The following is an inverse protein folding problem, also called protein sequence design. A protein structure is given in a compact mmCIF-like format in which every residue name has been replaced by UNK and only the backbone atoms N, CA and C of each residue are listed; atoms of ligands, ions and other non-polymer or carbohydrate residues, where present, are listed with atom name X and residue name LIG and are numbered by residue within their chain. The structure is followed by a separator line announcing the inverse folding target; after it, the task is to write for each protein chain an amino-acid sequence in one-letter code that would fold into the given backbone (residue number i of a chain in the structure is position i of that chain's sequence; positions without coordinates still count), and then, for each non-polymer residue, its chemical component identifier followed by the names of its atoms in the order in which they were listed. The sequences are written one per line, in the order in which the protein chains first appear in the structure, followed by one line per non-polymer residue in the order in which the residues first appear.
data_IF_360503101975
#
_entry.id   IF_360503101975
#
_cell.length_a   1.000
_cell.length_b   1.000
_cell.length_c   1.000
_cell.angle_alpha   90.00
_cell.angle_beta   90.00
_cell.angle_gamma   90.00
#
_symmetry.space_group_name_H-M   'P 1'
#
loop_
_entity.id
_entity.type
_entity.pdbx_description
1 polymer ?
#
# COMPACT_ATOMS: atom_id res chain seq x y z
N UNK A 1 20.28 -32.40 -30.85
CA UNK A 1 20.49 -31.08 -30.61
C UNK A 1 19.32 -30.01 -30.99
N UNK A 2 18.55 -30.30 -32.20
CA UNK A 2 17.01 -29.67 -32.12
C UNK A 2 16.27 -29.20 -31.02
N UNK A 3 16.08 -30.08 -30.50
CA UNK A 3 15.37 -30.12 -29.20
C UNK A 3 15.56 -29.25 -27.99
N UNK A 4 17.17 -29.67 -27.70
CA UNK A 4 17.97 -29.26 -26.93
C UNK A 4 18.13 -27.27 -26.87
N UNK A 5 18.39 -27.20 -28.14
CA UNK A 5 18.04 -25.83 -28.62
C UNK A 5 17.13 -25.10 -28.32
N UNK A 6 15.58 -25.61 -28.54
CA UNK A 6 14.16 -25.17 -28.55
C UNK A 6 14.28 -24.87 -26.79
N UNK A 7 14.41 -26.01 -25.89
CA UNK A 7 14.62 -25.28 -24.98
C UNK A 7 15.51 -25.07 -23.85
N UNK A 8 16.58 -24.58 -24.66
CA UNK A 8 17.45 -23.18 -23.94
C UNK A 8 16.62 -22.12 -24.50
N UNK A 9 16.41 -22.06 -25.64
CA UNK A 9 15.79 -20.46 -26.59
C UNK A 9 14.19 -20.61 -25.54
N UNK A 10 13.41 -21.27 -25.29
CA UNK A 10 12.47 -20.99 -24.53
C UNK A 10 12.80 -20.44 -23.05
N UNK A 11 14.13 -21.41 -22.49
CA UNK A 11 14.66 -20.69 -21.13
C UNK A 11 14.91 -19.67 -21.48
N UNK A 12 15.58 -19.09 -22.25
CA UNK A 12 16.06 -17.62 -22.45
C UNK A 12 15.23 -16.75 -22.38
N UNK A 13 13.79 -16.40 -22.98
CA UNK A 13 12.42 -16.25 -23.52
C UNK A 13 11.93 -15.77 -21.80
N UNK A 14 11.77 -16.66 -21.20
CA UNK A 14 11.52 -16.38 -19.64
C UNK A 14 12.62 -15.57 -18.90
N UNK A 15 13.28 -15.13 -19.09
CA UNK A 15 14.60 -14.46 -18.15
C UNK A 15 14.46 -12.53 -18.65
N UNK A 16 13.81 -12.38 -19.32
CA UNK A 16 13.70 -11.12 -19.56
C UNK A 16 12.09 -10.86 -18.85
N UNK A 17 12.04 -10.98 -17.45
CA UNK A 17 11.03 -9.94 -16.31
C UNK A 17 11.37 -8.65 -16.88
N UNK A 18 10.71 -7.97 -17.72
CA UNK A 18 11.15 -6.44 -17.79
C UNK A 18 10.40 -6.36 -16.28
N UNK A 19 11.55 -5.65 -15.69
CA UNK A 19 11.09 -5.13 -13.98
C UNK A 19 10.19 -4.06 -14.28
N UNK A 20 9.21 -3.60 -14.73
CA UNK A 20 8.54 -2.32 -14.29
C UNK A 20 8.18 -2.11 -13.15
N UNK A 21 9.43 -0.68 -13.26
CA UNK A 21 9.43 0.04 -12.27
C UNK A 21 8.13 0.49 -11.60
N UNK A 22 7.83 0.13 -10.95
CA UNK A 22 7.03 1.08 -10.12
C UNK A 22 6.40 2.36 -9.93
N UNK A 23 5.76 3.14 -10.23
CA UNK A 23 5.99 4.43 -10.19
C UNK A 23 4.82 5.23 -9.66
N UNK A 24 5.03 6.22 -8.53
CA UNK A 24 4.56 6.10 -7.45
C UNK A 24 3.95 8.14 -7.39
N UNK A 25 2.99 8.22 -7.63
CA UNK A 25 2.33 9.66 -7.41
C UNK A 25 2.07 10.05 -6.09
N UNK A 26 1.95 11.16 -5.67
CA UNK A 26 1.83 12.27 -4.26
C UNK A 26 0.86 12.55 -4.34
N UNK A 27 0.13 12.67 -3.23
CA UNK A 27 -0.77 13.66 -2.18
C UNK A 27 -0.80 14.25 -1.03
N UNK A 28 -0.43 15.09 -1.13
CA UNK A 28 0.33 16.28 0.31
C UNK A 28 -0.70 17.65 0.78
N UNK A 29 -0.31 18.21 1.92
CA UNK A 29 -1.05 19.40 1.77
C UNK A 29 -1.22 20.31 1.03
N UNK A 30 -0.41 20.22 -0.37
CA UNK A 30 -0.63 21.28 -0.97
C UNK A 30 -1.88 20.78 -1.56
N UNK A 31 -1.89 19.03 -1.96
CA UNK A 31 -3.20 18.99 -2.60
C UNK A 31 -4.59 18.49 -1.61
N UNK A 32 -4.22 19.11 -0.57
CA UNK A 32 -5.21 19.47 0.46
C UNK A 32 -5.71 18.88 1.84
N UNK A 33 -4.24 17.87 1.94
CA UNK A 33 -5.21 16.73 3.03
C UNK A 33 -4.41 17.55 4.39
N UNK A 34 -4.91 17.95 5.52
CA UNK A 34 -4.75 18.45 6.81
C UNK A 34 -3.17 18.54 7.25
N UNK A 35 -2.38 17.10 7.23
CA UNK A 35 -1.56 16.83 7.47
C UNK A 35 -0.23 15.71 6.99
N UNK A 36 0.76 16.22 6.33
CA UNK A 36 1.30 14.78 5.73
C UNK A 36 1.72 13.79 6.44
N UNK A 37 1.49 13.82 7.87
CA UNK A 37 2.37 12.43 8.94
C UNK A 37 0.18 11.81 8.75
N UNK A 38 0.95 10.40 7.46
CA UNK A 38 -0.75 9.91 7.30
C UNK A 38 -0.82 8.62 7.99
N UNK A 39 -1.59 8.28 9.03
CA UNK A 39 -1.63 7.21 9.83
C UNK A 39 -2.53 6.16 9.59
N UNK A 40 -3.14 6.06 8.62
CA UNK A 40 -4.45 5.21 8.29
C UNK A 40 -5.00 6.07 7.29
N UNK A 41 -5.79 4.71 6.18
CA UNK A 41 -6.21 4.80 4.97
C UNK A 41 -7.43 3.76 5.07
N UNK A 42 -8.56 4.54 4.02
CA UNK A 42 -9.51 3.93 4.37
C UNK A 42 -9.93 4.25 2.78
N UNK A 43 -11.03 3.34 1.54
CA UNK A 43 -11.68 4.64 0.62
C UNK A 43 -13.08 3.31 0.89
N UNK A 44 -13.76 4.34 1.01
CA UNK A 44 -15.29 3.56 1.22
C UNK A 44 -16.04 2.98 0.11
N UNK A 45 -17.38 2.58 0.73
CA UNK A 45 -18.43 1.96 -0.69
C UNK A 45 -18.98 2.87 -1.26
N UNK A 46 -18.71 4.28 -1.14
CA UNK A 46 -19.34 5.56 -1.98
C UNK A 46 -17.71 5.58 -3.14
N UNK A 47 -16.39 5.12 -2.66
CA UNK A 47 -15.25 5.31 -3.31
C UNK A 47 -14.79 6.66 -2.92
N UNK A 48 -14.97 7.61 -2.09
CA UNK A 48 -14.32 8.44 -1.43
C UNK A 48 -12.71 7.73 -0.24
N UNK A 49 -11.89 8.15 -1.04
CA UNK A 49 -10.84 8.13 -0.14
C UNK A 49 -10.19 8.52 0.90
N UNK A 50 -10.40 8.01 2.38
CA UNK A 50 -10.32 8.93 3.67
C UNK A 50 -9.11 8.69 4.27
N UNK A 51 -8.20 10.17 4.71
CA UNK A 51 -6.64 9.89 5.32
C UNK A 51 -7.29 9.93 6.34
N UNK A 52 -6.78 9.17 7.82
CA UNK A 52 -6.42 9.81 9.19
C UNK A 52 -5.16 9.83 8.96
N UNK A 53 -4.52 11.60 9.79
CA UNK A 53 -3.78 12.08 9.87
C UNK A 53 -3.34 11.64 11.28
N UNK A 54 -2.14 12.96 11.70
CA UNK A 54 -1.93 13.60 13.14
C UNK A 54 -2.45 14.39 13.43
N UNK A 55 -2.95 15.09 12.30
CA UNK A 55 -3.77 16.75 12.28
C UNK A 55 -4.93 16.57 11.74
N UNK A 56 -5.62 16.26 11.85
CA UNK A 56 -7.40 15.50 11.35
C UNK A 56 -7.26 14.50 10.38
N UNK A 57 -8.66 14.51 10.27
CA UNK A 57 -9.59 13.32 9.40
C UNK A 57 -10.43 13.83 8.00
N UNK A 58 -9.36 13.59 6.93
CA UNK A 58 -10.11 13.83 5.55
C UNK A 58 -10.39 13.03 4.31
N UNK A 59 -11.33 13.52 3.87
CA UNK A 59 -11.67 12.93 2.64
C UNK A 59 -12.20 13.33 1.21
N UNK A 60 -11.51 12.22 0.61
CA UNK A 60 -10.89 12.93 -0.97
C UNK A 60 -12.03 12.25 -1.62
N UNK A 61 -12.72 13.16 -2.96
CA UNK A 61 -13.73 12.91 -3.82
C UNK A 61 -12.83 12.90 -5.31
N UNK A 62 -11.77 12.58 -5.29
CA UNK A 62 -11.29 12.77 -6.34
C UNK A 62 -10.17 13.85 -7.15
N UNK A 63 -11.38 15.15 -6.26
CA UNK A 63 -10.90 16.11 -6.89
C UNK A 63 -10.89 17.61 -5.94
N UNK A 64 -11.37 17.06 -4.46
CA UNK A 64 -11.20 18.39 -3.09
C UNK A 64 -11.06 16.72 -2.04
N UNK A 65 -10.36 17.68 -1.27
CA UNK A 65 -10.27 17.17 0.23
C UNK A 65 -10.99 18.13 0.74
N UNK A 66 -11.74 17.57 1.74
CA UNK A 66 -12.70 17.83 2.68
C UNK A 66 -12.23 17.28 4.01
N UNK A 67 -12.13 18.29 5.12
CA UNK A 67 -11.30 18.10 6.33
C UNK A 67 -12.43 18.08 7.20
N UNK A 68 -11.88 16.98 8.55
CA UNK A 68 -12.69 17.39 9.65
C UNK A 68 -12.09 16.86 10.85
N UNK A 69 -12.34 18.20 11.85
CA UNK A 69 -12.00 17.90 13.04
C UNK A 69 -12.97 17.65 13.97
N UNK A 70 -12.64 17.12 15.47
CA UNK A 70 -13.37 16.85 16.65
C UNK A 70 -13.16 18.74 17.22
N UNK A 71 -13.95 19.07 17.32
CA UNK A 71 -14.39 20.12 17.96
C UNK A 71 -14.76 20.26 19.14
N UNK A 72 -15.35 18.71 20.00
CA UNK A 72 -15.64 18.68 21.45
C UNK A 72 -14.66 19.17 22.37
N UNK A 73 -15.01 19.80 23.60
CA UNK A 73 -14.09 20.89 24.34
C UNK A 73 -13.83 19.38 25.46
N UNK A 74 -13.72 18.27 25.67
CA UNK A 74 -13.24 17.02 25.94
C UNK A 74 -12.32 16.06 25.29
N UNK A 75 -11.70 16.42 23.79
CA UNK A 75 -10.83 15.81 23.02
C UNK A 75 -9.61 16.54 22.83
N UNK A 76 -8.66 16.46 23.26
CA UNK A 76 -7.46 16.91 23.85
C UNK A 76 -6.78 16.66 21.97
N UNK A 77 -7.30 15.89 21.34
CA UNK A 77 -6.04 15.81 19.72
C UNK A 77 -7.49 15.34 18.90
N UNK A 78 -6.57 15.85 17.71
CA UNK A 78 -7.05 15.65 16.28
C UNK A 78 -6.46 14.65 15.65
N UNK A 79 -5.62 13.80 15.97
CA UNK A 79 -4.76 12.89 15.69
C UNK A 79 -5.83 11.64 15.70
N UNK A 80 -5.69 11.43 14.44
CA UNK A 80 -6.67 10.17 14.18
C UNK A 80 -5.82 8.84 13.75
N UNK A 81 -6.01 7.78 14.49
CA UNK A 81 -4.93 6.99 15.06
C UNK A 81 -5.34 5.63 13.91
N UNK A 82 -6.67 5.21 13.69
CA UNK A 82 -7.49 4.23 12.71
C UNK A 82 -8.42 4.74 12.34
N UNK A 83 -8.80 4.12 11.26
CA UNK A 83 -10.06 4.20 10.17
C UNK A 83 -10.51 3.13 9.58
N UNK A 84 -11.73 2.52 9.50
CA UNK A 84 -12.50 1.42 9.38
C UNK A 84 -13.75 1.46 8.66
N UNK A 85 -14.42 0.94 8.04
CA UNK A 85 -15.90 0.83 7.58
C UNK A 85 -16.39 -0.32 7.74
N UNK A 86 -17.21 -1.14 8.25
CA UNK A 86 -18.08 -2.23 8.47
C UNK A 86 -19.33 -2.59 7.18
N UNK A 87 -19.66 -3.41 7.21
CA UNK A 87 -20.76 -3.84 6.60
C UNK A 87 -21.60 -3.20 5.91
N UNK A 88 -22.34 -2.07 7.61
CA UNK A 88 -23.31 -1.60 7.22
C UNK A 88 -22.80 -0.18 6.62
N UNK A 89 -22.18 -0.09 6.13
CA UNK A 89 -21.16 1.37 5.76
C UNK A 89 -21.25 2.10 6.88
N UNK A 90 -21.15 2.24 8.36
CA UNK A 90 -20.26 2.86 9.09
C UNK A 90 -18.73 3.24 9.09
N UNK A 91 -18.45 4.59 9.13
CA UNK A 91 -16.93 4.61 9.48
C UNK A 91 -16.61 4.81 10.95
N UNK A 92 -15.79 4.10 11.13
CA UNK A 92 -15.63 4.25 12.17
C UNK A 92 -14.16 4.53 12.31
N UNK A 93 -13.65 6.28 13.47
CA UNK A 93 -12.57 6.27 13.44
C UNK A 93 -12.30 6.68 15.14
N UNK A 94 -10.84 6.98 15.35
CA UNK A 94 -10.23 5.89 16.58
C UNK A 94 -9.05 7.61 16.45
N UNK A 95 -9.26 8.19 17.45
CA UNK A 95 -8.34 9.17 18.47
C UNK A 95 -8.00 7.81 19.65
N UNK A 96 -6.43 8.73 20.11
CA UNK A 96 -5.78 7.97 21.27
C UNK A 96 -6.76 8.11 22.67
N UNK A 97 -7.62 8.56 22.48
CA UNK A 97 -8.63 8.84 24.36
C UNK A 97 -9.87 8.27 23.87
N UNK A 98 -10.77 7.89 22.23
CA UNK A 98 -12.06 7.47 22.32
C UNK A 98 -12.23 7.52 20.70
N UNK A 99 -13.20 6.86 20.26
CA UNK A 99 -14.04 6.16 19.35
C UNK A 99 -14.95 6.94 18.47
N UNK A 100 -15.06 7.45 17.32
CA UNK A 100 -16.30 7.90 16.54
C UNK A 100 -16.90 7.27 15.65
N UNK A 101 -18.12 7.84 15.12
CA UNK A 101 -18.06 7.35 13.63
C UNK A 101 -18.39 8.69 12.68
N UNK A 102 -18.53 8.30 11.74
CA UNK A 102 -18.62 9.13 10.74
C UNK A 102 -20.34 9.31 10.54
N UNK A 103 -20.70 10.31 10.64
CA UNK A 103 -22.51 10.18 10.56
C UNK A 103 -22.84 11.22 9.19
N UNK A 104 -22.81 10.50 8.01
CA UNK A 104 -23.21 10.88 6.61
C UNK A 104 -24.49 11.90 6.59
N UNK A 105 -25.76 12.17 7.51
CA UNK A 105 -26.65 12.58 7.29
C UNK A 105 -26.39 14.21 7.29
N UNK A 106 -25.42 14.14 8.91
CA UNK A 106 -24.61 15.75 9.36
C UNK A 106 -23.61 16.26 8.64
N UNK A 107 -22.45 14.96 7.92
CA UNK A 107 -22.07 15.48 7.63
C UNK A 107 -20.51 15.93 8.47
N UNK A 108 -20.13 15.11 9.53
CA UNK A 108 -19.91 15.19 10.58
C UNK A 108 -19.41 13.74 11.80
N UNK A 109 -18.29 14.09 12.25
CA UNK A 109 -18.05 13.20 13.43
C UNK A 109 -19.05 13.30 14.35
N UNK A 110 -19.04 11.99 14.77
CA UNK A 110 -20.14 11.57 16.47
C UNK A 110 -19.41 10.93 17.47
N UNK A 111 -19.18 11.26 18.53
CA UNK A 111 -19.03 10.31 19.44
C UNK A 111 -19.77 9.84 20.34
N UNK A 112 -20.74 9.91 20.26
CA UNK A 112 -22.02 8.49 20.98
C UNK A 112 -21.96 7.61 19.96
N UNK A 113 -21.31 6.76 19.94
CA UNK A 113 -20.91 5.59 19.57
C UNK A 113 -21.96 4.21 19.82
N UNK A 114 -22.39 4.63 21.19
CA UNK A 114 -23.72 3.72 21.49
C UNK A 114 -24.94 3.92 20.61
N UNK A 115 -24.87 4.58 19.77
CA UNK A 115 -26.11 4.99 18.78
C UNK A 115 -25.84 3.79 18.05
N UNK A 116 -25.01 3.75 17.17
CA UNK A 116 -24.46 2.35 15.95
C UNK A 116 -24.32 1.43 17.44
N UNK A 117 -23.89 1.01 18.23
CA UNK A 117 -23.51 -0.43 18.72
C UNK A 117 -24.94 -0.80 19.62
N UNK A 118 -25.82 -0.29 20.34
CA UNK A 118 -26.82 -0.92 20.69
C UNK A 118 -27.89 -1.50 20.02
N UNK A 119 -28.23 -0.87 18.71
CA UNK A 119 -28.74 -1.90 17.27
C UNK A 119 -28.75 -3.37 17.43
N UNK A 120 -26.89 -3.63 17.68
CA UNK A 120 -26.26 -4.55 17.14
C UNK A 120 -26.74 -5.54 18.60
N UNK A 121 -26.89 -4.84 19.41
CA UNK A 121 -27.39 -5.94 20.75
C UNK A 121 -26.08 -5.73 21.84
N UNK A 122 -24.98 -4.87 21.72
CA UNK A 122 -23.79 -4.04 22.27
C UNK A 122 -24.15 -2.89 23.21
N UNK A 123 -24.35 -3.17 24.63
CA UNK A 123 -24.78 -2.33 25.64
C UNK A 123 -23.55 -2.06 26.71
N UNK A 124 -22.16 -2.82 26.37
CA UNK A 124 -21.50 -2.46 27.35
C UNK A 124 -20.74 -1.44 27.10
N UNK A 125 -19.72 -0.66 27.97
CA UNK A 125 -18.72 0.71 27.58
C UNK A 125 -17.38 -0.54 27.02
N UNK A 126 -17.14 0.11 25.24
CA UNK A 126 -15.94 -0.67 24.37
C UNK A 126 -14.92 -0.01 24.52
N UNK A 127 -13.70 -0.51 24.48
CA UNK A 127 -12.38 -0.39 25.14
C UNK A 127 -12.18 -0.31 23.57
N UNK A 128 -12.13 -1.46 22.37
CA UNK A 128 -11.64 -1.44 21.20
C UNK A 128 -12.95 -1.85 20.24
N UNK A 129 -12.51 -1.53 19.32
CA UNK A 129 -13.14 -1.32 17.78
C UNK A 129 -12.46 -2.44 16.59
N UNK A 130 -12.72 -3.21 16.08
CA UNK A 130 -12.00 -3.37 14.78
C UNK A 130 -12.75 -3.88 14.03
N UNK A 131 -12.57 -3.58 12.85
CA UNK A 131 -13.25 -4.54 11.74
C UNK A 131 -12.39 -5.28 10.80
N UNK A 132 -13.15 -6.65 10.47
CA UNK A 132 -12.19 -7.63 10.06
C UNK A 132 -12.23 -7.45 8.69
N UNK A 133 -11.82 -8.37 7.80
CA UNK A 133 -11.63 -8.45 6.21
C UNK A 133 -12.92 -8.92 5.49
N UNK A 134 -13.67 -9.60 6.41
CA UNK A 134 -14.95 -9.18 6.11
C UNK A 134 -16.12 -8.56 5.98
N UNK A 135 -15.83 -6.88 6.62
CA UNK A 135 -15.98 -6.08 7.49
C UNK A 135 -16.90 -6.43 8.50
N UNK A 136 -16.87 -7.43 9.35
CA UNK A 136 -17.76 -8.12 10.87
C UNK A 136 -17.44 -6.79 11.81
N UNK A 137 -17.78 -6.93 12.98
CA UNK A 137 -17.14 -5.74 14.07
C UNK A 137 -16.87 -6.77 15.00
N UNK A 138 -15.75 -6.28 15.40
CA UNK A 138 -15.53 -6.84 16.91
C UNK A 138 -15.47 -5.81 17.53
N UNK A 139 -15.67 -5.61 18.99
CA UNK A 139 -15.72 -5.10 19.79
C UNK A 139 -15.15 -5.83 21.91
N UNK A 140 -14.30 -4.95 22.24
CA UNK A 140 -14.23 -5.95 23.48
C UNK A 140 -14.87 -4.64 24.48
N UNK A 141 -14.77 -5.38 25.23
CA UNK A 141 -14.78 -4.59 26.67
C UNK A 141 -14.43 -5.46 28.06
N UNK A 142 -13.49 -4.98 28.70
CA UNK A 142 -12.61 -5.99 30.01
C UNK A 142 -12.31 -7.06 29.63
N UNK A 143 -13.04 -8.27 29.78
CA UNK A 143 -12.98 -9.65 29.22
C UNK A 143 -13.87 -10.66 28.61
N UNK A 144 -14.43 -9.71 27.90
CA UNK A 144 -15.31 -9.50 27.39
C UNK A 144 -15.19 -9.32 25.34
N UNK A 145 -15.47 -10.23 24.81
CA UNK A 145 -15.45 -10.31 23.40
C UNK A 145 -16.54 -10.55 22.31
N UNK A 146 -17.19 -9.22 21.67
CA UNK A 146 -18.27 -9.26 20.79
C UNK A 146 -17.78 -9.59 19.30
N UNK A 147 -18.55 -10.07 18.74
CA UNK A 147 -18.59 -10.46 17.36
C UNK A 147 -19.54 -10.50 16.84
N UNK A 148 -19.67 -9.77 15.59
CA UNK A 148 -21.28 -9.02 15.02
C UNK A 148 -20.88 -9.96 13.42
N UNK A 149 -21.73 -10.31 13.32
CA UNK A 149 -21.97 -10.51 11.72
C UNK A 149 -22.73 -10.23 11.01
N UNK A 150 -22.76 -9.51 10.30
CA UNK A 150 -23.00 -8.19 9.08
C UNK A 150 -24.72 -9.32 8.23
N UNK A 151 -24.01 -10.63 7.83
CA UNK A 151 -24.76 -11.04 7.01
C UNK A 151 -25.57 -12.21 7.61
N UNK A 152 -25.10 -12.84 8.76
CA UNK A 152 -26.14 -13.16 9.42
C UNK A 152 -26.91 -12.61 10.31
N UNK A 153 -26.65 -11.22 10.38
CA UNK A 153 -27.21 -10.33 11.38
C UNK A 153 -27.09 -10.76 13.06
N UNK A 154 -26.14 -11.58 13.56
CA UNK A 154 -25.82 -12.27 14.89
C UNK A 154 -25.11 -11.63 15.40
N UNK A 155 -25.12 -11.62 16.74
CA UNK A 155 -24.46 -11.12 18.10
C UNK A 155 -23.43 -12.49 18.34
N UNK A 156 -22.74 -12.32 18.57
CA UNK A 156 -22.09 -14.03 19.28
C UNK A 156 -21.18 -13.19 20.49
N UNK A 157 -20.91 -13.44 21.97
CA UNK A 157 -20.18 -13.06 22.97
C UNK A 157 -19.44 -14.51 23.30
N UNK A 158 -18.10 -13.83 23.70
CA UNK A 158 -16.78 -14.65 23.86
C UNK A 158 -16.30 -14.10 25.31
N UNK A 159 -16.45 -14.55 26.09
CA UNK A 159 -15.64 -14.29 27.83
C UNK A 159 -13.87 -14.97 27.39
N UNK A 160 -12.99 -14.16 27.55
CA UNK A 160 -11.56 -14.37 27.64
C UNK A 160 -11.42 -14.37 29.43
N UNK A 161 -9.69 -15.23 29.49
CA UNK A 161 -9.27 -15.39 30.56
C UNK A 161 -8.49 -13.55 31.01
N UNK A 162 -8.24 -12.94 31.87
CA UNK A 162 -8.04 -11.60 32.63
C UNK A 162 -6.32 -11.59 31.97
N UNK A 163 -6.46 -11.45 30.26
CA UNK A 163 -5.20 -11.27 29.19
C UNK A 163 -5.40 -10.23 28.27
N UNK A 164 -4.53 -8.93 28.83
CA UNK A 164 -4.69 -7.68 27.73
C UNK A 164 -4.59 -8.21 26.40
N UNK A 165 -5.69 -7.93 25.56
CA UNK A 165 -5.79 -7.85 24.12
C UNK A 165 -4.64 -6.82 23.17
N UNK A 166 -3.64 -7.20 22.58
CA UNK A 166 -3.34 -5.84 21.68
C UNK A 166 -3.51 -5.83 20.31
N UNK A 167 -3.94 -7.46 19.49
CA UNK A 167 -4.10 -6.89 17.96
C UNK A 167 -5.47 -8.29 17.88
N UNK A 168 -6.02 -7.88 16.82
CA UNK A 168 -7.53 -9.17 16.24
C UNK A 168 -6.51 -8.79 14.95
N UNK A 169 -6.86 -9.88 14.19
CA UNK A 169 -6.95 -10.30 12.88
C UNK A 169 -7.46 -11.29 12.41
N UNK A 170 -8.35 -11.43 11.21
CA UNK A 170 -9.21 -12.34 10.72
C UNK A 170 -9.24 -12.35 9.29
N UNK A 171 -9.03 -13.39 8.88
CA UNK A 171 -9.17 -13.47 7.60
C UNK A 171 -9.97 -14.97 7.12
N UNK A 172 -11.02 -14.30 5.96
CA UNK A 172 -11.83 -15.79 5.77
C UNK A 172 -12.99 -16.08 7.14
N UNK A 173 -13.02 -17.20 7.47
CA UNK A 173 -13.50 -17.71 8.84
C UNK A 173 -12.27 -17.98 9.87
N UNK A 174 -11.25 -17.76 9.58
CA UNK A 174 -9.88 -17.85 10.47
C UNK A 174 -9.42 -16.73 11.59
N UNK A 175 -9.99 -16.37 12.58
CA UNK A 175 -9.28 -15.15 13.74
C UNK A 175 -8.28 -15.73 14.44
N UNK A 176 -7.59 -14.84 14.72
CA UNK A 176 -6.50 -15.03 15.79
C UNK A 176 -6.94 -13.61 16.30
N UNK A 177 -6.52 -13.99 17.97
CA UNK A 177 -5.93 -12.95 18.83
C UNK A 177 -4.53 -13.12 19.18
N UNK A 178 -4.08 -11.75 19.51
CA UNK A 178 -2.42 -11.21 19.71
C UNK A 178 -2.40 -10.74 21.52
N UNK A 179 -2.21 -11.23 22.21
CA UNK A 179 -1.97 -10.81 23.93
C UNK A 179 -0.81 -9.94 24.03
N UNK A 180 -0.78 -8.63 24.64
CA UNK A 180 0.56 -8.00 24.86
C UNK A 180 1.55 -9.19 25.65
N UNK A 181 1.00 -9.99 26.23
CA UNK A 181 2.57 -10.81 26.59
C UNK A 181 3.00 -12.18 25.32
N UNK A 182 2.84 -11.81 24.37
CA UNK A 182 2.97 -12.40 23.45
C UNK A 182 2.24 -13.65 22.81
N UNK A 183 1.46 -14.05 23.31
CA UNK A 183 0.51 -15.44 22.99
C UNK A 183 -0.86 -15.22 21.75
N UNK A 184 -0.40 -16.24 20.95
CA UNK A 184 -1.38 -15.71 19.75
C UNK A 184 -2.27 -17.22 20.11
N UNK A 185 -3.61 -16.86 20.21
CA UNK A 185 -4.35 -17.85 20.17
C UNK A 185 -5.57 -17.56 19.06
N UNK A 186 -6.28 -18.45 18.94
CA UNK A 186 -7.60 -19.02 17.70
C UNK A 186 -8.49 -18.62 18.20
N UNK A 187 -9.70 -18.23 17.80
CA UNK A 187 -11.00 -18.23 18.25
C UNK A 187 -12.02 -19.33 17.10
N UNK A 188 -12.43 -20.07 18.47
CA UNK A 188 -13.52 -20.98 17.80
C UNK A 188 -14.91 -20.60 18.14
N UNK A 189 -15.67 -20.36 17.24
CA UNK A 189 -17.08 -19.41 17.68
C UNK A 189 -18.49 -20.68 17.64
N UNK A 190 -17.89 -21.61 17.24
CA UNK A 190 -18.68 -23.09 17.93
C UNK A 190 -18.83 -23.70 18.83
N UNK A 191 -17.30 -23.30 19.36
CA UNK A 191 -17.24 -23.97 21.09
C UNK A 191 -17.66 -23.21 21.83
N UNK A 192 -16.75 -21.50 21.27
CA UNK A 192 -17.23 -20.31 21.83
C UNK A 192 -15.68 -20.55 23.15
N UNK A 193 -14.87 -21.18 22.69
CA UNK A 193 -13.36 -20.92 22.99
C UNK A 193 -12.23 -20.12 22.14
N UNK A 194 -11.27 -20.04 23.23
CA UNK A 194 -9.96 -19.32 22.34
C UNK A 194 -8.87 -20.06 23.02
N UNK A 195 -8.36 -20.77 21.89
CA UNK A 195 -6.87 -21.85 21.62
C UNK A 195 -5.92 -21.30 21.43
N UNK A 196 -5.04 -21.51 22.41
CA UNK A 196 -3.55 -20.70 22.61
C UNK A 196 -3.20 -21.79 20.87
N UNK A 197 -2.15 -21.04 19.87
CA UNK A 197 -1.63 -21.82 18.89
C UNK A 197 -0.26 -21.46 19.25
N UNK A 198 0.52 -20.53 19.69
CA UNK A 198 1.55 -20.08 19.85
C UNK A 198 2.23 -18.82 21.08
N UNK A 199 3.27 -19.59 21.75
CA UNK A 199 3.90 -18.03 22.59
C UNK A 199 4.85 -17.70 21.94
N UNK A 200 4.97 -16.54 21.84
CA UNK A 200 6.02 -15.67 21.06
C UNK A 200 6.93 -15.03 21.81
N UNK A 201 8.29 -15.24 21.67
CA UNK A 201 9.25 -13.92 22.79
C UNK A 201 9.37 -12.60 22.01
N UNK A 202 7.97 -10.93 22.52
CA UNK A 202 7.96 -10.42 22.26
C UNK A 202 9.22 -8.94 23.03
N UNK A 203 8.90 -7.95 22.17
CA UNK A 203 9.99 -7.11 22.97
C UNK A 203 8.82 -6.84 23.99
N UNK A 204 9.21 -6.00 25.65
CA UNK A 204 8.68 -5.67 26.68
C UNK A 204 8.30 -4.44 26.25
N UNK A 205 8.97 -3.75 25.54
CA UNK A 205 7.92 -2.23 24.85
C UNK A 205 7.74 -2.37 23.60
N UNK A 206 6.77 -1.61 23.10
CA UNK A 206 6.40 -1.25 22.16
C UNK A 206 5.20 -1.83 21.46
N UNK A 207 4.10 -1.45 20.72
CA UNK A 207 2.70 -1.61 20.21
C UNK A 207 2.89 -3.22 19.00
N UNK A 208 2.20 -3.87 19.94
CA UNK A 208 2.40 -5.16 18.87
C UNK A 208 1.41 -5.40 17.59
N UNK A 209 1.58 -5.57 16.75
CA UNK A 209 0.48 -5.74 15.79
C UNK A 209 0.94 -6.96 15.04
N UNK A 210 -0.29 -7.38 14.41
CA UNK A 210 -0.06 -8.89 13.75
C UNK A 210 -0.98 -8.53 12.33
N UNK A 211 -0.54 -9.21 11.33
CA UNK A 211 -0.91 -9.25 10.01
C UNK A 211 -1.14 -10.84 9.51
N UNK A 212 -2.03 -11.39 9.10
CA UNK A 212 -2.03 -12.63 8.29
C UNK A 212 -2.48 -12.08 6.85
N UNK A 213 -1.42 -13.09 5.99
CA UNK A 213 -1.48 -12.92 4.65
C UNK A 213 -2.58 -13.87 4.03
N UNK A 214 -2.26 -13.89 2.33
CA UNK A 214 -2.74 -14.76 1.72
C UNK A 214 -2.75 -16.57 1.67
N UNK A 215 -1.80 -16.41 2.44
CA UNK A 215 -0.82 -17.83 2.93
C UNK A 215 -1.53 -18.51 4.10
N UNK A 216 -2.13 -17.32 5.26
CA UNK A 216 -2.54 -18.09 6.46
C UNK A 216 -1.20 -17.68 7.55
N UNK A 217 0.12 -17.12 6.72
CA UNK A 217 1.32 -16.71 7.60
C UNK A 217 0.82 -15.30 8.54
N UNK A 218 1.33 -15.63 10.07
CA UNK A 218 0.98 -14.51 10.71
C UNK A 218 1.89 -13.78 10.73
N UNK A 219 1.89 -12.66 10.28
CA UNK A 219 3.41 -11.41 10.52
C UNK A 219 3.23 -10.87 11.53
N UNK A 220 4.21 -11.01 12.94
CA UNK A 220 4.19 -10.04 14.25
C UNK A 220 5.61 -9.22 13.85
N UNK A 221 4.64 -8.03 14.13
CA UNK A 221 5.88 -6.78 14.49
C UNK A 221 5.62 -6.10 15.61
N UNK A 222 6.74 -5.20 16.19
CA UNK A 222 6.62 -4.34 16.99
C UNK A 222 7.40 -2.63 16.69
N UNK A 223 6.01 -1.83 16.80
CA UNK A 223 6.08 -0.69 16.79
C UNK A 223 7.07 -0.12 17.61
N UNK A 224 8.11 1.03 17.31
CA UNK A 224 9.20 1.54 17.57
C UNK A 224 10.31 0.27 18.17
N UNK A 225 9.96 -0.65 17.96
CA UNK A 225 11.24 -1.40 18.28
C UNK A 225 11.59 -2.39 16.85
N UNK A 226 12.68 -2.84 16.01
CA UNK A 226 13.22 -3.91 15.44
C UNK A 226 12.72 -5.35 15.65
N UNK A 227 11.51 -5.63 15.58
CA UNK A 227 11.15 -6.84 15.53
C UNK A 227 9.97 -7.26 14.37
N UNK A 228 10.59 -8.11 13.40
CA UNK A 228 9.50 -9.26 12.74
C UNK A 228 9.71 -10.46 12.72
N UNK A 229 8.61 -11.18 13.00
CA UNK A 229 8.42 -12.78 12.96
C UNK A 229 7.40 -13.11 11.79
N UNK A 230 7.66 -14.78 11.55
CA UNK A 230 6.66 -15.22 11.03
C UNK A 230 6.23 -16.37 11.22
N UNK A 231 4.90 -16.78 11.48
CA UNK A 231 4.29 -18.02 11.66
C UNK A 231 3.17 -18.64 11.01
N UNK A 232 3.85 -19.62 10.65
CA UNK A 232 2.78 -20.42 9.46
C UNK A 232 2.02 -21.03 10.41
N UNK A 233 0.64 -21.13 9.99
CA UNK A 233 -0.39 -21.68 11.08
C UNK A 233 -0.36 -23.24 10.41
N UNK A 234 -0.81 -22.85 9.18
CA UNK A 234 -0.94 -24.60 8.57
C UNK A 234 0.00 -25.77 9.01
N UNK A 235 1.54 -24.96 9.00
CA UNK A 235 2.45 -25.91 9.40
C UNK A 235 2.57 -26.15 11.13
N UNK A 236 2.28 -25.17 11.72
CA UNK A 236 2.71 -24.85 13.22
C UNK A 236 4.13 -24.57 13.38
N UNK A 237 4.78 -23.85 12.76
CA UNK A 237 5.83 -23.05 12.89
C UNK A 237 6.28 -22.12 12.58
N UNK A 238 7.59 -21.51 13.38
CA UNK A 238 8.31 -20.43 12.45
C UNK A 238 8.61 -20.96 11.23
N UNK A 239 8.09 -19.05 10.50
CA UNK A 239 8.66 -19.46 9.15
C UNK A 239 9.48 -18.40 8.80
N UNK A 240 11.01 -18.92 8.07
CA UNK A 240 12.13 -18.19 7.67
C UNK A 240 11.74 -17.41 6.69
N UNK A 241 12.05 -16.29 6.27
CA UNK A 241 11.77 -15.91 4.77
C UNK A 241 13.28 -14.60 4.78
N UNK A 242 13.37 -14.34 3.64
CA UNK A 242 14.76 -13.63 2.74
C UNK A 242 14.65 -12.74 3.34
N UNK A 243 16.05 -11.85 3.68
CA UNK A 243 16.07 -10.42 3.73
C UNK A 243 16.04 -10.30 5.70
N UNK A 244 15.60 -11.36 6.48
CA UNK A 244 15.03 -11.01 7.82
C UNK A 244 15.99 -10.14 8.26
N UNK A 245 17.18 -10.54 8.38
CA UNK A 245 18.10 -9.22 9.37
C UNK A 245 18.05 -7.71 8.53
N UNK A 246 17.87 -8.01 7.26
CA UNK A 246 17.94 -6.72 6.20
C UNK A 246 16.50 -5.95 6.68
N UNK A 247 15.58 -6.19 6.85
CA UNK A 247 14.57 -5.83 7.19
C UNK A 247 14.71 -5.33 8.52
N UNK A 248 14.61 -6.54 9.73
CA UNK A 248 14.84 -6.00 11.27
C UNK A 248 16.56 -4.70 11.28
N UNK A 249 17.10 -4.90 10.62
CA UNK A 249 17.66 -3.82 10.63
C UNK A 249 17.04 -2.05 11.02
N UNK A 250 15.71 -2.23 10.50
CA UNK A 250 15.03 -0.87 10.47
C UNK A 250 13.70 -1.19 11.31
N UNK A 251 12.99 -0.29 12.10
CA UNK A 251 11.25 -0.29 12.96
C UNK A 251 10.68 -0.68 11.45
N UNK A 252 9.73 -1.67 11.68
CA UNK A 252 8.55 -2.32 10.85
C UNK A 252 7.74 -1.79 11.32
N UNK A 253 6.64 -1.01 10.53
CA UNK A 253 6.00 0.14 10.58
C UNK A 253 4.51 -0.34 9.74
N UNK A 254 4.34 -1.08 9.08
CA UNK A 254 3.43 -1.93 8.27
C UNK A 254 3.39 -3.28 7.41
N UNK A 255 2.42 -3.86 7.06
CA UNK A 255 2.42 -4.75 6.37
C UNK A 255 1.27 -5.02 5.78
N UNK A 256 1.78 -5.19 4.56
CA UNK A 256 0.43 -5.73 3.23
C UNK A 256 0.70 -6.64 2.52
N UNK A 257 -0.08 -7.65 2.19
CA UNK A 257 -0.49 -8.41 0.92
C UNK A 257 -0.62 -7.69 -0.45
N UNK A 258 -0.33 -7.62 -1.70
CA UNK A 258 -0.71 -7.00 -2.96
C UNK A 258 -1.97 -7.79 -3.09
N UNK A 259 -2.65 -9.11 -2.83
CA UNK A 259 -3.59 -9.68 -3.73
C UNK A 259 -2.50 -10.77 -4.96
N UNK A 260 -1.42 -10.42 -5.25
CA UNK A 260 -0.60 -11.15 -5.98
C UNK A 260 0.28 -12.29 -5.28
N UNK A 261 -0.04 -12.32 -3.71
CA UNK A 261 0.92 -12.93 -3.33
C UNK A 261 2.01 -12.19 -2.33
N UNK A 262 2.81 -11.30 -2.91
CA UNK A 262 3.72 -10.87 -2.62
C UNK A 262 3.46 -9.85 -1.29
N UNK A 263 4.06 -9.64 -0.12
CA UNK A 263 4.45 -9.07 0.92
C UNK A 263 5.18 -7.61 0.95
N UNK A 264 4.46 -6.89 0.93
CA UNK A 264 4.91 -5.42 1.33
C UNK A 264 5.24 -4.70 2.63
N UNK A 265 6.43 -4.64 3.22
CA UNK A 265 6.71 -4.35 4.01
C UNK A 265 7.17 -2.94 4.41
N UNK A 266 6.69 -2.21 5.23
CA UNK A 266 7.07 -0.54 5.36
C UNK A 266 7.96 -0.15 6.56
N UNK A 267 8.71 0.38 6.08
CA UNK A 267 9.81 0.62 7.39
C UNK A 267 10.04 1.98 7.85
N UNK A 268 10.88 1.97 9.08
CA UNK A 268 10.54 3.63 9.91
C UNK A 268 11.63 5.04 8.74
N UNK A 269 12.94 4.09 7.89
CA UNK A 269 13.80 5.17 7.62
C UNK A 269 14.06 4.18 5.88
N UNK A 270 14.04 2.85 5.80
CA UNK A 270 14.07 2.68 4.72
C UNK A 270 13.46 2.16 3.42
N UNK A 271 12.42 2.87 3.55
CA UNK A 271 11.69 2.42 2.76
C UNK A 271 10.61 1.15 2.93
N UNK A 272 10.53 0.25 1.30
CA UNK A 272 9.62 -0.45 1.39
C UNK A 272 10.57 -1.91 1.03
N UNK A 273 9.98 -2.57 1.65
CA UNK A 273 10.68 -4.17 1.29
C UNK A 273 9.54 -5.21 0.58
N UNK A 274 9.98 -5.90 -0.28
CA UNK A 274 8.68 -6.62 -1.05
C UNK A 274 9.11 -8.14 -0.93
N UNK A 275 8.59 -9.10 -0.45
CA UNK A 275 9.07 -10.05 -0.43
C UNK A 275 7.85 -11.09 -1.25
N UNK A 276 8.35 -11.94 -2.15
CA UNK A 276 7.39 -12.51 -3.24
C UNK A 276 6.82 -13.61 -2.79
N UNK A 277 6.23 -13.92 -3.14
CA UNK A 277 4.73 -14.91 -2.66
C UNK A 277 5.42 -16.41 -1.53
N UNK A 278 6.54 -16.92 -2.04
CA UNK A 278 7.01 -18.01 -1.27
C UNK A 278 8.21 -17.46 -0.24
N UNK A 279 8.42 -15.95 -0.08
CA UNK A 279 9.05 -15.35 0.49
C UNK A 279 10.71 -15.67 0.47
N UNK A 280 11.22 -15.82 -0.66
CA UNK A 280 12.65 -16.24 -0.37
C UNK A 280 13.45 -15.55 -1.74
N UNK A 281 12.88 -14.49 -1.99
CA UNK A 281 13.29 -13.41 -2.89
C UNK A 281 12.49 -12.11 -2.10
N UNK A 282 13.82 -11.52 -1.66
CA UNK A 282 13.59 -9.72 -1.28
C UNK A 282 13.73 -8.30 -2.51
N UNK A 283 12.64 -7.80 -2.71
CA UNK A 283 13.16 -6.80 -3.07
C UNK A 283 12.87 -5.44 -2.36
N UNK A 284 13.60 -4.21 -3.18
CA UNK A 284 13.83 -2.98 -2.23
C UNK A 284 13.61 -2.20 -2.61
N UNK A 285 13.05 -1.22 -2.34
CA UNK A 285 12.14 0.33 -3.28
C UNK A 285 12.55 1.16 -2.04
N UNK A 286 12.72 2.29 -2.39
CA UNK A 286 13.48 3.14 -1.89
C UNK A 286 12.97 4.79 -2.23
N UNK A 287 12.69 6.03 -1.79
CA UNK A 287 13.27 7.37 -2.42
C UNK A 287 14.32 7.39 -3.34
N UNK A 288 14.44 8.04 -4.67
CA UNK A 288 15.65 8.25 -5.50
C UNK A 288 15.01 9.38 -5.88
N UNK A 289 15.55 10.64 -5.39
CA UNK A 289 15.84 12.10 -5.89
C UNK A 289 15.75 12.19 -7.06
N UNK A 290 17.04 11.23 -7.83
CA UNK A 290 17.19 11.65 -9.12
C UNK A 290 16.09 10.86 -10.12
N UNK A 291 15.18 10.37 -9.52
CA UNK A 291 14.09 9.43 -10.54
C UNK A 291 12.67 10.09 -10.13
N UNK A 292 12.22 10.52 -11.63
CA UNK A 292 10.77 11.05 -11.55
C UNK A 292 9.93 9.76 -10.69
N UNK A 293 9.02 10.17 -10.48
CA UNK A 293 7.74 9.53 -9.94
C UNK A 293 8.67 8.50 -8.76
N UNK A 294 9.38 8.22 -8.14
CA UNK A 294 10.03 7.65 -7.26
C UNK A 294 9.17 7.70 -6.12
N UNK A 295 9.15 6.39 -4.80
CA UNK A 295 8.66 7.00 -3.80
C UNK A 295 9.24 8.36 -3.01
N UNK A 296 7.77 9.10 -2.49
CA UNK A 296 8.61 10.52 -1.91
C UNK A 296 8.62 10.15 -0.70
N UNK A 297 9.12 9.41 0.03
CA UNK A 297 9.70 9.22 1.56
C UNK A 297 9.98 8.22 1.52
N UNK A 298 11.09 7.79 2.42
CA UNK A 298 11.58 6.41 2.91
C UNK A 298 11.05 6.02 4.59
N UNK A 299 10.05 7.08 4.92
CA UNK A 299 9.52 6.85 6.53
C UNK A 299 7.86 6.27 6.12
N UNK A 300 7.82 4.99 6.09
CA UNK A 300 6.63 4.62 6.02
C UNK A 300 5.96 4.37 7.02
N UNK A 301 4.56 4.81 7.16
CA UNK A 301 3.81 4.51 8.20
C UNK A 301 2.46 3.51 7.91
N UNK A 302 2.14 3.70 7.07
CA UNK A 302 0.91 2.55 6.40
C UNK A 302 0.69 2.67 5.39
N UNK A 303 -0.28 1.20 4.93
CA UNK A 303 -0.44 0.88 3.75
C UNK A 303 -2.37 0.64 3.72
N UNK A 304 -3.02 0.65 2.37
CA UNK A 304 -3.80 0.44 2.25
C UNK A 304 -3.83 -0.16 0.60
N UNK A 305 -4.73 -1.06 0.36
CA UNK A 305 -4.99 -1.45 -1.31
C UNK A 305 -6.33 -1.33 -1.11
N UNK A 306 -6.59 -0.09 -2.83
CA UNK A 306 -8.37 -0.63 -2.41
C UNK A 306 -8.61 -1.61 -3.76
N UNK A 307 -9.95 -1.32 -3.80
CA UNK A 307 -10.92 -2.51 -4.55
C UNK A 307 -10.24 -2.21 -6.37
N UNK A 308 -9.42 -1.44 -6.20
CA UNK A 308 -9.34 -1.31 -7.97
C UNK A 308 -7.50 -1.58 -8.20
N UNK A 309 -6.76 -2.31 -7.43
CA UNK A 309 -5.59 -2.40 -7.43
C UNK A 309 -4.14 -1.63 -6.65
N UNK A 310 -4.91 -0.33 -6.86
CA UNK A 310 -4.66 1.01 -6.15
C UNK A 310 -3.73 0.70 -5.14
N UNK A 311 -2.18 0.58 -4.41
CA UNK A 311 -1.93 0.56 -3.14
C UNK A 311 -1.32 1.82 -2.85
N UNK A 312 -1.87 2.27 -1.97
CA UNK A 312 -1.42 3.80 -1.02
C UNK A 312 -0.47 3.51 0.00
N UNK A 313 0.14 4.32 0.24
CA UNK A 313 0.99 4.26 0.77
C UNK A 313 1.08 5.49 1.93
N UNK A 314 0.52 5.52 3.32
CA UNK A 314 0.93 6.56 4.17
C UNK A 314 2.82 6.83 4.52
N UNK A 315 2.88 8.38 4.67
CA UNK A 315 4.22 8.07 5.01
C UNK A 315 3.92 9.57 6.40
N UNK A 316 5.00 9.69 6.80
CA UNK A 316 5.63 10.23 7.79
C UNK A 316 5.69 12.11 7.88
N UNK A 317 6.20 12.41 6.53
CA UNK A 317 6.51 13.76 6.25
C UNK A 317 6.17 14.22 4.33
N UNK A 318 5.50 13.11 3.60
CA UNK A 318 5.17 13.90 2.83
C UNK A 318 4.27 13.14 2.06
N UNK A 319 2.74 13.09 3.14
CA UNK A 319 1.36 12.57 2.70
C UNK A 319 1.73 11.22 2.45
N UNK A 320 0.79 11.31 1.12
CA UNK A 320 0.41 9.74 0.86
C UNK A 320 1.14 9.25 -0.63
N UNK A 321 1.60 8.57 -0.72
CA UNK A 321 2.16 8.03 -2.31
C UNK A 321 1.18 7.11 -2.66
N UNK A 322 1.03 6.75 -3.95
CA UNK A 322 0.18 5.97 -4.60
C UNK A 322 0.74 4.86 -6.07
N UNK A 323 0.87 4.20 -6.00
CA UNK A 323 0.96 3.25 -6.85
C UNK A 323 0.00 2.09 -7.96
N UNK A 324 -0.19 2.34 -8.82
CA UNK A 324 -1.77 1.34 -9.96
C UNK A 324 -0.55 0.14 -9.74
N UNK A 325 -0.71 -1.28 -8.89
CA UNK A 325 -0.25 -2.64 -9.11
C UNK A 325 -0.80 -2.95 -10.76
N UNK A 326 -1.37 -2.78 -11.28
CA UNK A 326 -1.45 -3.16 -12.60
C UNK A 326 -0.96 -2.49 -13.64
N UNK A 327 -0.11 -1.38 -13.37
CA UNK A 327 0.09 -0.71 -14.58
C UNK A 327 1.65 -0.51 -14.48
N UNK A 328 1.63 -1.99 -15.17
CA UNK A 328 3.23 -2.27 -15.11
C UNK A 328 3.71 -1.78 -17.23
N UNK A 329 2.39 -1.95 -17.50
CA UNK A 329 3.23 -1.19 -19.14
C UNK A 329 3.48 -0.36 -19.39
N UNK A 330 3.33 1.03 -18.58
CA UNK A 330 4.04 2.30 -19.01
C UNK A 330 5.32 2.58 -18.13
N UNK A 331 6.69 2.56 -18.95
CA UNK A 331 8.02 3.02 -18.46
C UNK A 331 8.06 4.84 -18.87
N UNK A 332 8.40 5.63 -17.69
CA UNK A 332 8.92 6.49 -17.80
C UNK A 332 9.86 6.95 -18.44
N UNK A 333 9.78 7.65 -19.66
CA UNK A 333 11.70 8.14 -20.30
C UNK A 333 11.87 9.49 -19.63
N UNK A 334 12.38 9.49 -19.23
CA UNK A 334 13.57 10.64 -18.38
C UNK A 334 13.85 12.01 -19.57
N UNK A 335 13.06 12.69 -19.76
CA UNK A 335 13.33 14.00 -20.49
C UNK A 335 13.90 14.83 -19.98
N UNK A 336 14.61 15.62 -20.92
CA UNK A 336 15.52 17.28 -20.15
C UNK A 336 14.36 18.19 -19.55
N UNK A 337 14.67 18.24 -18.62
CA UNK A 337 14.01 19.42 -17.72
C UNK A 337 12.73 20.20 -18.26
N UNK A 338 11.84 20.23 -18.22
CA UNK A 338 10.59 21.12 -18.09
C UNK A 338 10.95 21.32 -19.70
N UNK A 339 10.68 20.84 -20.76
CA UNK A 339 10.90 20.98 -21.93
C UNK A 339 8.98 19.98 -22.68
N UNK A 340 8.64 20.87 -23.68
CA UNK A 340 6.96 20.38 -24.37
C UNK A 340 8.00 19.29 -25.41
N UNK A 341 7.26 18.31 -25.19
CA UNK A 341 7.30 17.41 -26.16
C UNK A 341 6.07 17.65 -27.27
N UNK A 342 6.70 18.31 -28.56
CA UNK A 342 6.08 18.52 -29.97
C UNK A 342 5.77 16.82 -30.60
N UNK A 343 6.43 15.95 -30.91
CA UNK A 343 6.41 15.01 -31.37
C UNK A 343 6.95 13.37 -30.81
N UNK A 344 6.81 12.60 -31.25
CA UNK A 344 7.52 11.10 -30.91
C UNK A 344 7.02 10.22 -32.02
N UNK A 345 8.47 9.06 -31.94
CA UNK A 345 8.57 8.23 -33.36
C UNK A 345 9.48 7.36 -32.83
N UNK A 346 9.20 6.11 -32.92
CA UNK A 346 9.72 4.59 -32.73
C UNK A 346 10.58 4.71 -34.53
N UNK A 347 11.48 4.28 -34.16
CA UNK A 347 12.68 3.57 -35.09
C UNK A 347 12.18 1.88 -35.33
N UNK A 348 13.00 1.80 -36.88
CA UNK A 348 13.26 0.29 -36.85
C UNK A 348 13.73 -0.94 -36.09
N UNK A 349 14.62 0.45 -34.83
CA UNK A 349 15.45 -1.23 -34.05
C UNK A 349 14.73 -0.81 -32.66
N UNK A 350 13.98 0.08 -32.86
CA UNK A 350 13.25 -0.01 -30.90
C UNK A 350 13.51 1.40 -30.65
N UNK A 351 13.93 2.38 -31.05
CA UNK A 351 14.81 3.32 -30.29
C UNK A 351 13.67 4.54 -30.32
N UNK A 352 13.33 4.93 -29.77
CA UNK A 352 12.32 6.18 -29.17
C UNK A 352 12.55 7.52 -29.94
N UNK A 353 12.67 8.37 -30.41
CA UNK A 353 12.73 9.49 -30.89
C UNK A 353 11.41 10.79 -30.45
N UNK A 354 12.23 11.50 -29.20
CA UNK A 354 11.40 12.74 -29.27
C UNK A 354 11.71 14.46 -29.11
N UNK A 355 10.96 14.41 -29.98
CA UNK A 355 11.30 16.01 -30.74
C UNK A 355 10.66 16.96 -29.62
N UNK A 356 11.80 18.26 -29.48
CA UNK A 356 11.12 18.80 -28.69
C UNK A 356 10.86 20.88 -28.81
N UNK A 357 10.14 21.12 -28.03
CA UNK A 357 10.14 22.80 -28.49
C UNK A 357 11.37 23.65 -27.91
N UNK A 358 12.32 23.49 -28.66
CA UNK A 358 13.13 24.47 -28.50
C UNK A 358 14.63 23.98 -28.26
N UNK A 359 14.28 22.48 -27.92
CA UNK A 359 15.76 21.66 -27.78
C UNK A 359 16.68 20.70 -28.51
N UNK A 360 15.79 20.62 -29.50
CA UNK A 360 16.15 19.56 -30.34
C UNK A 360 15.29 18.35 -30.17
N UNK A 361 16.03 17.41 -30.55
CA UNK A 361 15.45 15.94 -30.90
C UNK A 361 16.58 14.99 -29.97
N UNK A 362 15.73 14.12 -29.13
CA UNK A 362 16.17 13.05 -27.97
C UNK A 362 16.04 12.22 -28.72
N UNK A 363 16.87 11.18 -28.87
CA UNK A 363 17.02 9.39 -28.82
C UNK A 363 17.32 8.31 -27.56
N UNK A 364 15.83 8.36 -27.74
CA UNK A 364 16.22 6.99 -26.98
C UNK A 364 16.75 5.90 -26.92
N UNK A 365 17.36 4.87 -25.98
CA UNK A 365 17.31 3.49 -26.39
C UNK A 365 16.41 2.90 -25.54
N UNK A 366 15.50 1.44 -26.06
CA UNK A 366 14.41 0.53 -25.10
C UNK A 366 15.05 0.13 -24.22
N UNK A 367 16.29 0.11 -24.19
CA UNK A 367 17.12 -0.37 -22.93
C UNK A 367 17.62 -0.18 -22.23
N UNK A 368 18.07 1.41 -22.13
CA UNK A 368 18.60 2.46 -21.33
C UNK A 368 18.15 3.66 -21.02
N UNK A 369 17.75 3.63 -19.65
CA UNK A 369 17.12 5.14 -18.96
C UNK A 369 17.91 6.28 -19.48
N UNK A 370 19.09 6.47 -20.42
CA UNK A 370 19.82 7.31 -20.92
C UNK A 370 19.14 7.86 -22.60
N UNK A 371 19.36 8.72 -22.56
CA UNK A 371 19.01 9.55 -23.85
C UNK A 371 20.31 10.26 -24.44
N UNK A 372 20.39 10.22 -25.83
CA UNK A 372 21.29 10.99 -26.74
C UNK A 372 20.41 12.11 -27.38
N UNK A 373 20.97 13.69 -26.50
CA UNK A 373 20.21 14.51 -27.14
C UNK A 373 20.89 15.22 -28.52
N UNK A 374 20.01 15.48 -29.77
CA UNK A 374 20.46 16.18 -31.00
C UNK A 374 20.16 17.36 -30.76
N UNK A 375 20.68 18.87 -30.84
CA UNK A 375 20.90 20.49 -31.45
C UNK A 375 21.74 20.53 -32.11
N UNK A 376 21.23 22.06 -32.35
CA UNK A 376 22.15 23.01 -33.13
C UNK A 376 23.44 22.94 -33.17
N UNK A 377 24.10 22.42 -32.16
CA UNK A 377 25.43 22.91 -31.64
C UNK A 377 26.02 21.37 -31.49
N UNK A 378 25.61 20.58 -31.59
CA UNK A 378 26.13 19.07 -31.88
C UNK A 378 25.93 18.45 -32.81
N UNK A 379 25.55 18.47 -32.97
CA UNK A 379 24.35 17.75 -34.39
C UNK A 379 23.97 18.86 -35.73
N UNK A 380 23.78 18.64 -37.40
CA UNK A 380 23.17 18.61 -38.36
C UNK A 380 22.15 19.24 -38.15
N UNK A 381 21.00 19.25 -37.40
CA UNK A 381 19.62 19.43 -37.35
C UNK A 381 19.94 20.88 -37.60
N UNK A 382 18.91 21.28 -38.56
CA UNK A 382 18.58 23.07 -38.91
C UNK A 382 17.92 23.88 -37.68
N UNK A 383 17.43 23.22 -36.73
CA UNK A 383 16.62 24.20 -35.84
C UNK A 383 16.68 23.19 -34.41
N UNK A 384 16.32 23.60 -33.52
CA UNK A 384 16.46 23.00 -32.19
C UNK A 384 14.61 23.31 -31.61
N UNK A 385 13.85 23.71 -32.32
CA UNK A 385 12.64 23.59 -32.40
C UNK A 385 12.43 22.07 -33.43
N UNK A 386 11.96 21.51 -33.21
CA UNK A 386 10.71 19.98 -33.63
C UNK A 386 9.66 20.11 -33.62
N UNK A 387 9.20 19.95 -34.97
CA UNK A 387 7.52 20.32 -34.85
C UNK A 387 6.86 18.81 -35.16
N UNK A 388 7.50 18.15 -35.43
CA UNK A 388 6.76 16.80 -36.10
C UNK A 388 8.15 15.77 -37.21
N UNK A 389 7.97 14.55 -36.39
CA UNK A 389 8.21 13.74 -36.66
C UNK A 389 7.88 12.35 -37.80
N UNK A 390 8.37 11.63 -39.00
CA UNK A 390 8.18 10.87 -39.44
C UNK A 390 8.91 9.92 -39.97
N UNK A 391 8.67 7.99 -39.95
CA UNK A 391 9.65 7.41 -40.17
C UNK A 391 9.04 7.18 -41.58
N UNK A 392 10.29 7.53 -42.30
CA UNK A 392 10.20 6.84 -43.61
C UNK A 392 10.10 5.43 -44.27
N UNK A 393 9.05 4.66 -44.33
CA UNK A 393 9.10 3.65 -44.26
C UNK A 393 9.89 3.01 -46.56
N UNK A 394 10.25 4.31 -47.03
CA UNK A 394 10.41 3.89 -48.24
C UNK A 394 11.77 3.93 -48.88
N UNK A 395 12.75 3.54 -47.81
CA UNK A 395 13.90 3.30 -48.50
C UNK A 395 14.46 1.66 -48.95
N UNK A 396 13.95 1.46 -50.18
CA UNK A 396 14.61 0.42 -50.42
C UNK A 396 15.39 0.68 -51.31
N UNK A 397 17.20 0.34 -51.44
CA UNK A 397 18.31 0.61 -51.74
C UNK A 397 17.76 0.65 -53.59
N UNK A 398 17.06 1.04 -53.99
CA UNK A 398 17.01 1.10 -55.57
C UNK A 398 16.89 2.41 -56.07
N UNK A 399 17.00 3.61 -55.67
CA UNK A 399 17.12 4.77 -56.01
C UNK A 399 18.66 5.04 -56.50
N UNK A 400 19.70 4.31 -56.77
CA UNK A 400 21.13 4.85 -57.33
C UNK A 400 21.17 4.45 -58.64
N UNK A 401 20.56 3.38 -59.38
CA UNK A 401 20.84 2.93 -60.90
C UNK A 401 20.02 3.52 -61.95
N UNK A 402 19.39 3.99 -62.04
CA UNK A 402 18.45 5.18 -63.19
C UNK A 402 19.15 6.14 -63.38
N UNK A 403 20.18 5.92 -63.50
CA UNK A 403 20.68 7.12 -64.26
C UNK A 403 20.79 6.85 -65.61
N UNK A 404 19.70 7.42 -66.37
CA UNK A 404 19.74 8.30 -67.68
C UNK A 404 18.48 8.99 -67.98
#
# INVERSE_FOLDING_TARGET
MKHLLTVIFCMIVYITQINARLTFQTFDVKSGISDNYVIAMLRDQYGFMWFATLNGLNRYDGYQCKQYWVTDSDTYSNCFNNISEDASGTIWVRTPDQYFYYNRELDKLESNIEKRLRPLGINDKIEMIHVDYEQNLWCMTGNKLYYYDFQDKKLQELSFPDKELSHIVSRQSYSCLLFSNGEIAEVDWETKTVRKIVQLELPRSGEHRIYMDTQFRLWIYTIYTSNLQCYDIQNRKMFEFSGKETIQSDIVKAIIDDGNGNIWIGTNSKGIYILNEQADNLMHIHRDSGTPFSLSSNHINSFYKDNQDILWVGTTKQGVAFTDLNNTAFEICKTPEQEDISCFQEDRNGKLWLGFDGKGLACYDSKQINYKLFNTHNSNIPSNLIIGSYLCLLYTSDAADDGE
#
